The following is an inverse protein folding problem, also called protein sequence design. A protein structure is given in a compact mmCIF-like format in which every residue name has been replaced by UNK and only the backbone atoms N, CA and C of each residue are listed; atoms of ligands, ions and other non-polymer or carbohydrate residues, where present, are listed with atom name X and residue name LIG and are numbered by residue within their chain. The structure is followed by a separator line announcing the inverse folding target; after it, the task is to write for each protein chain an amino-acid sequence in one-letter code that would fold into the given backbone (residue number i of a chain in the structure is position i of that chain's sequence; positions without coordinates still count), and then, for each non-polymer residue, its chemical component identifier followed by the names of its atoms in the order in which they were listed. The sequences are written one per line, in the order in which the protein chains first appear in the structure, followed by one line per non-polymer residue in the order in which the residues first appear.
data_IF_213904734081
#
_entry.id   IF_213904734081
#
_cell.length_a   1.000
_cell.length_b   1.000
_cell.length_c   1.000
_cell.angle_alpha   90.00
_cell.angle_beta   90.00
_cell.angle_gamma   90.00
#
_symmetry.space_group_name_H-M   'P 1'
#
loop_
_entity.id
_entity.type
_entity.pdbx_description
1 polymer ?
#
# COMPACT_ATOMS: atom_id res chain seq x y z
N UNK A 1 -8.15 8.61 -1.23
CA UNK A 1 -7.90 9.62 0.22
C UNK A 1 -7.28 8.75 0.74
N UNK A 2 -6.09 9.00 1.45
CA UNK A 2 -5.83 7.85 2.31
C UNK A 2 -5.80 8.78 3.59
N UNK A 3 -6.44 8.39 4.26
CA UNK A 3 -6.50 9.39 6.59
C UNK A 3 -5.65 9.13 6.78
N UNK A 4 -5.36 7.96 6.91
CA UNK A 4 -4.01 7.49 8.47
C UNK A 4 -3.36 6.63 7.76
N UNK A 5 -1.96 6.32 7.86
CA UNK A 5 -0.92 5.44 8.17
C UNK A 5 -0.54 5.00 9.05
N UNK A 6 -0.88 2.99 9.85
CA UNK A 6 -0.34 2.43 10.63
C UNK A 6 1.43 2.71 11.11
N UNK A 7 2.48 2.46 10.29
CA UNK A 7 3.55 3.05 9.96
C UNK A 7 3.85 4.24 9.37
N UNK A 8 5.08 4.83 10.13
CA UNK A 8 5.66 6.32 9.81
C UNK A 8 6.19 6.21 8.70
N UNK A 9 7.23 4.88 8.35
CA UNK A 9 7.94 4.88 7.14
C UNK A 9 6.95 4.87 5.90
N UNK A 10 5.63 4.18 5.70
CA UNK A 10 5.16 4.43 4.84
C UNK A 10 4.06 5.92 4.67
N UNK A 11 4.29 6.20 5.72
CA UNK A 11 3.92 7.68 5.53
C UNK A 11 4.66 8.33 5.30
N UNK A 12 6.26 8.71 5.78
CA UNK A 12 7.11 9.46 4.84
C UNK A 12 7.73 8.74 3.44
N UNK A 13 7.53 7.46 2.83
CA UNK A 13 6.85 7.45 1.82
C UNK A 13 6.02 7.69 0.92
N UNK A 14 4.89 8.03 1.09
CA UNK A 14 4.19 8.53 0.45
C UNK A 14 4.22 10.24 0.34
N UNK A 15 4.45 10.56 1.02
CA UNK A 15 5.52 12.21 1.16
C UNK A 15 6.22 12.61 0.33
N UNK A 16 6.87 11.10 -0.35
CA UNK A 16 7.93 11.37 -1.52
C UNK A 16 9.55 11.72 -0.36
N UNK A 17 9.38 11.19 1.12
CA UNK A 17 10.51 11.78 1.43
C UNK A 17 11.65 10.47 1.35
N UNK A 18 12.80 10.89 2.51
CA UNK A 18 13.96 9.75 2.17
C UNK A 18 13.55 8.61 3.22
N UNK A 19 13.48 7.24 2.44
CA UNK A 19 13.10 5.96 3.35
C UNK A 19 14.21 5.10 3.28
N UNK A 20 15.54 5.44 4.10
CA UNK A 20 16.82 4.42 4.05
C UNK A 20 16.34 3.28 3.88
N UNK A 21 15.27 2.30 4.68
CA UNK A 21 14.69 1.09 5.22
C UNK A 21 14.02 0.50 3.70
N UNK A 22 13.74 1.73 3.11
CA UNK A 22 13.03 1.26 2.04
C UNK A 22 13.79 0.56 0.76
N UNK A 23 13.80 -0.52 0.75
CA UNK A 23 14.37 -1.08 -0.85
C UNK A 23 14.18 0.20 -1.94
N UNK A 24 15.08 0.16 -2.71
CA UNK A 24 14.66 1.33 -4.14
C UNK A 24 14.05 0.46 -4.70
N UNK A 25 14.15 -0.66 -5.43
CA UNK A 25 13.14 -1.32 -6.24
C UNK A 25 11.69 -1.82 -5.42
N UNK A 26 11.46 -1.90 -4.83
CA UNK A 26 10.19 -1.74 -3.49
C UNK A 26 9.34 -0.07 -3.43
N UNK A 27 10.33 0.73 -3.62
CA UNK A 27 10.69 2.25 -3.38
C UNK A 27 9.27 2.80 -4.69
N UNK A 28 9.50 2.29 -5.91
CA UNK A 28 8.98 3.05 -6.90
C UNK A 28 7.59 2.23 -6.92
N UNK A 29 7.63 1.02 -6.88
CA UNK A 29 6.14 0.51 -6.82
C UNK A 29 4.87 0.63 -5.49
N UNK A 30 5.87 0.22 -4.40
CA UNK A 30 5.11 1.15 -3.34
C UNK A 30 4.56 2.59 -3.43
N UNK A 31 5.47 3.37 -4.03
CA UNK A 31 4.89 4.51 -4.17
C UNK A 31 3.30 5.36 -5.35
N UNK A 32 3.56 4.11 -6.49
CA UNK A 32 2.81 4.11 -7.53
C UNK A 32 1.32 3.67 -6.77
N UNK A 33 1.28 2.66 -6.04
CA UNK A 33 0.23 1.96 -5.30
C UNK A 33 -0.06 3.07 -3.95
N UNK A 34 0.86 3.80 -3.59
CA UNK A 34 0.41 4.55 -2.70
C UNK A 34 -0.38 5.93 -3.06
N UNK A 35 -0.24 6.28 -4.41
CA UNK A 35 -0.88 7.36 -5.01
C UNK A 35 -2.45 6.46 -5.80
N UNK A 36 -2.43 5.57 -6.07
CA UNK A 36 -3.51 4.92 -7.02
C UNK A 36 -4.57 4.88 -5.10
N UNK A 37 -4.01 4.57 -4.03
CA UNK A 37 -4.73 4.38 -2.92
C UNK A 37 -5.50 5.55 -2.40
N UNK A 38 -4.52 7.18 -3.11
CA UNK A 38 -4.92 8.16 -2.67
C UNK A 38 -5.75 8.67 -3.89
N UNK A 39 -5.71 8.44 -4.66
CA UNK A 39 -6.61 9.23 -5.84
C UNK A 39 -8.16 8.26 -5.97
N UNK A 40 -7.82 6.78 -5.16
CA UNK A 40 -9.07 5.86 -5.34
C UNK A 40 -10.29 6.42 -4.88
N UNK A 41 -11.12 7.00 -5.25
CA UNK A 41 -12.97 7.04 -4.77
C UNK A 41 -13.53 5.74 -4.48
N UNK A 42 -13.46 4.73 -4.97
CA UNK A 42 -14.06 3.55 -4.58
C UNK A 42 -13.11 2.41 -4.90
N UNK A 43 -13.67 1.35 -4.05
CA UNK A 43 -12.72 0.06 -3.83
C UNK A 43 -12.60 -0.44 -5.04
N UNK A 44 -13.67 -0.75 -6.06
CA UNK A 44 -13.52 -0.99 -7.34
C UNK A 44 -12.92 -0.29 -8.31
N UNK A 45 -12.25 0.81 -8.41
CA UNK A 45 -11.03 1.76 -9.00
C UNK A 45 -9.63 0.77 -8.65
N UNK A 46 -9.52 0.31 -7.09
CA UNK A 46 -8.26 -0.76 -7.27
C UNK A 46 -8.02 -1.76 -7.69
N UNK A 47 -9.00 -2.64 -8.25
CA UNK A 47 -9.36 -3.16 -8.89
C UNK A 47 -8.62 -3.35 -10.20
N UNK A 48 -8.66 -2.05 -10.88
CA UNK A 48 -8.71 -1.86 -12.45
C UNK A 48 -7.32 -1.93 -12.97
N UNK A 49 -6.49 -2.41 -12.19
CA UNK A 49 -5.36 -2.66 -12.45
C UNK A 49 -4.89 -3.26 -12.45
N UNK A 50 -4.37 -4.90 -13.48
CA UNK A 50 -4.64 -6.15 -13.28
C UNK A 50 -3.61 -6.30 -12.51
N UNK A 51 -2.29 -5.84 -11.81
CA UNK A 51 -1.47 -6.27 -10.75
C UNK A 51 -1.83 -5.85 -9.66
N UNK A 52 -3.03 -5.24 -9.09
CA UNK A 52 -3.53 -4.98 -7.58
C UNK A 52 -4.49 -5.85 -7.42
N UNK A 53 -3.71 -7.02 -6.12
CA UNK A 53 -4.51 -8.50 -5.38
C UNK A 53 -5.03 -7.80 -4.10
N UNK A 54 -6.12 -6.97 -4.24
CA UNK A 54 -6.70 -6.33 -2.66
C UNK A 54 -7.36 -7.96 -2.35
N UNK A 55 -6.87 -7.58 -0.92
CA UNK A 55 -7.28 -9.11 0.10
C UNK A 55 -8.26 -8.61 1.09
N UNK A 56 -9.23 -8.71 1.06
CA UNK A 56 -9.49 -8.27 2.28
C UNK A 56 -9.23 -9.21 3.41
N UNK A 57 -9.37 -8.76 4.72
CA UNK A 57 -8.75 -9.06 5.93
C UNK A 57 -9.50 -9.97 6.84
N UNK A 58 -9.30 -10.75 7.54
CA UNK A 58 -10.14 -11.35 8.50
C UNK A 58 -9.85 -11.39 10.04
N UNK A 59 -10.73 -11.55 10.67
CA UNK A 59 -10.51 -11.69 12.59
C UNK A 59 -10.02 -9.76 12.99
N UNK A 60 -9.76 -9.37 13.53
CA UNK A 60 -9.73 -8.19 14.64
C UNK A 60 -9.52 -6.69 13.01
N UNK A 61 -8.36 -7.12 11.90
CA UNK A 61 -8.46 -6.03 10.86
C UNK A 61 -9.83 -6.59 10.24
N UNK A 62 -11.05 -7.07 10.06
CA UNK A 62 -12.11 -7.14 9.54
C UNK A 62 -13.26 -5.95 8.77
N UNK A 63 -12.73 -5.65 7.45
CA UNK A 63 -13.37 -4.61 7.54
C UNK A 63 -11.79 -3.68 6.68
N UNK A 64 -10.44 -3.88 7.04
CA UNK A 64 -9.51 -3.43 5.93
C UNK A 64 -8.82 -4.43 4.79
N UNK A 65 -8.40 -3.61 3.99
CA UNK A 65 -7.94 -4.33 2.93
C UNK A 65 -5.97 -4.37 2.79
N UNK A 66 -5.65 -5.24 2.19
CA UNK A 66 -4.40 -5.39 1.77
C UNK A 66 -4.29 -5.37 0.19
N UNK A 67 -3.00 -4.90 -0.20
CA UNK A 67 -2.43 -4.43 -1.31
C UNK A 67 -0.98 -4.79 -1.66
N UNK A 68 -0.94 -6.09 -2.25
CA UNK A 68 0.38 -6.43 -2.01
C UNK A 68 1.22 -5.58 -2.89
N UNK A 69 2.67 -5.31 -2.66
CA UNK A 69 3.42 -4.65 -3.48
C UNK A 69 4.45 -5.61 -4.35
N UNK A 70 4.59 -7.01 -4.42
CA UNK A 70 5.12 -7.48 -5.17
C UNK A 70 5.44 -9.08 -4.85
N UNK A 71 5.30 -10.34 -5.92
CA UNK A 71 4.49 -11.36 -6.08
C UNK A 71 5.99 -12.22 -5.52
N UNK A 72 7.23 -12.09 -5.27
CA UNK A 72 8.25 -11.81 -5.38
C UNK A 72 9.45 -11.42 -4.12
N UNK A 73 8.66 -10.88 -3.41
CA UNK A 73 9.37 -10.25 -2.07
C UNK A 73 9.27 -10.57 -0.55
N UNK A 74 9.94 -11.63 -0.60
CA UNK A 74 9.92 -12.12 1.16
C UNK A 74 10.41 -11.23 2.17
N UNK A 75 10.13 -10.20 2.23
CA UNK A 75 10.45 -8.64 3.25
C UNK A 75 9.61 -7.63 3.09
N UNK A 76 8.77 -7.62 4.21
CA UNK A 76 7.72 -6.42 4.59
C UNK A 76 6.77 -6.14 3.29
N UNK A 77 5.56 -6.91 4.11
CA UNK A 77 4.41 -6.28 3.22
C UNK A 77 4.46 -5.02 4.34
N UNK A 78 4.06 -4.16 3.21
CA UNK A 78 3.78 -2.20 4.03
C UNK A 78 2.23 -2.73 4.31
N UNK A 79 1.84 -2.54 5.48
CA UNK A 79 0.28 -3.05 5.73
C UNK A 79 -0.38 -1.79 5.74
N UNK A 80 -1.59 -1.76 5.73
CA UNK A 80 -2.99 -1.03 5.06
C UNK A 80 -3.01 0.58 5.52
N UNK A 81 -3.82 0.96 4.59
CA UNK A 81 -3.63 2.65 5.37
C UNK A 81 -5.14 2.57 4.96
N UNK A 82 -5.78 2.86 6.59
CA UNK A 82 -6.65 2.93 6.85
C UNK A 82 -7.58 4.64 6.34
#
# INVERSE_FOLDING_TARGET
MIRSFADKATERLSRRESVPAVDPRIRRIALRKLRLLDSALSLEELCVPPGNRLERLKGDRSGQYSIRINEGYSGGGFEGVE
#
